data_IF_967358400587
#
_entry.id   IF_967358400587
#
_cell.length_a   1.000
_cell.length_b   1.000
_cell.length_c   1.000
_cell.angle_alpha   90.00
_cell.angle_beta   90.00
_cell.angle_gamma   90.00
#
_symmetry.space_group_name_H-M   'P 1'
#
loop_
_entity.id
_entity.type
_entity.pdbx_description
1 polymer ?
#
# COMPACT_ATOMS: atom_id res chain seq x y z
N UNK A 1 -22.02 -3.80 -62.40
CA UNK A 1 -20.63 -3.45 -62.39
C UNK A 1 -20.33 -2.23 -61.23
N UNK A 2 -19.78 -2.66 -59.91
CA UNK A 2 -19.31 -3.00 -59.33
C UNK A 2 -18.13 -1.54 -58.92
N UNK A 3 -18.47 -0.49 -58.39
CA UNK A 3 -17.71 0.79 -58.44
C UNK A 3 -16.49 -0.16 -57.00
N UNK A 4 -15.11 0.40 -57.29
CA UNK A 4 -14.37 -0.09 -55.81
C UNK A 4 -14.19 0.98 -55.18
N UNK A 5 -14.28 1.32 -53.90
CA UNK A 5 -14.16 1.74 -53.22
C UNK A 5 -12.74 2.49 -53.56
N UNK A 6 -12.71 4.10 -53.93
CA UNK A 6 -11.46 4.95 -53.84
C UNK A 6 -10.84 4.87 -52.32
N UNK A 7 -9.38 4.30 -52.48
CA UNK A 7 -9.07 4.85 -51.40
C UNK A 7 -8.51 6.38 -51.29
N UNK A 8 -7.97 7.02 -49.95
CA UNK A 8 -7.94 8.01 -50.05
C UNK A 8 -6.07 8.73 -50.87
N UNK A 9 -6.49 9.71 -51.06
CA UNK A 9 -5.19 10.56 -52.06
C UNK A 9 -3.81 10.02 -51.54
N UNK A 10 -2.40 10.05 -51.81
CA UNK A 10 -0.88 9.76 -51.38
C UNK A 10 -0.90 10.59 -49.89
N UNK A 11 -1.20 11.97 -50.03
CA UNK A 11 -1.17 12.94 -49.37
C UNK A 11 -2.29 13.26 -48.17
N UNK A 12 -3.71 12.04 -48.29
CA UNK A 12 -4.29 11.88 -47.12
C UNK A 12 -4.19 11.05 -46.37
N UNK A 13 -2.64 9.98 -46.69
CA UNK A 13 -2.60 8.62 -46.14
C UNK A 13 -1.91 9.35 -44.94
N UNK A 14 -2.41 8.48 -43.77
CA UNK A 14 -1.94 8.63 -42.38
C UNK A 14 -0.28 8.29 -42.35
N UNK A 15 0.69 9.10 -42.30
CA UNK A 15 1.85 9.03 -42.09
C UNK A 15 2.49 8.55 -40.77
N UNK A 16 2.58 7.29 -40.66
CA UNK A 16 3.62 6.88 -39.20
C UNK A 16 4.52 8.11 -38.35
N UNK A 17 4.02 8.02 -37.16
CA UNK A 17 5.30 8.90 -36.34
C UNK A 17 6.07 8.12 -35.43
N UNK A 18 7.13 8.62 -34.83
CA UNK A 18 7.86 7.59 -33.91
C UNK A 18 9.35 7.64 -34.48
N UNK A 19 10.00 7.21 -33.73
CA UNK A 19 11.25 6.96 -33.73
C UNK A 19 11.56 5.37 -34.27
N UNK A 20 12.56 4.83 -34.64
CA UNK A 20 12.99 3.78 -35.05
C UNK A 20 14.67 3.41 -34.14
N UNK A 21 14.56 2.21 -33.68
CA UNK A 21 14.72 1.75 -32.67
C UNK A 21 16.09 0.92 -33.17
N UNK A 22 17.27 0.45 -32.99
CA UNK A 22 18.08 0.19 -33.20
C UNK A 22 18.51 -0.93 -34.34
N UNK A 23 17.17 -2.28 -34.25
CA UNK A 23 16.59 -3.21 -34.69
C UNK A 23 15.62 -2.76 -36.40
N UNK A 24 15.17 -1.47 -36.72
CA UNK A 24 13.95 -0.86 -37.66
C UNK A 24 12.88 -1.02 -37.18
N UNK A 25 12.51 -1.51 -35.80
CA UNK A 25 11.40 -1.34 -35.50
C UNK A 25 10.92 -0.06 -35.25
N UNK A 26 9.81 0.56 -35.84
CA UNK A 26 8.93 1.96 -35.16
C UNK A 26 8.50 1.46 -33.75
N UNK A 27 8.70 2.48 -33.17
CA UNK A 27 8.39 2.69 -31.83
C UNK A 27 6.86 3.24 -32.00
N UNK A 28 6.18 3.15 -31.02
CA UNK A 28 4.25 4.07 -31.22
C UNK A 28 5.11 4.71 -30.18
N UNK A 29 5.05 6.46 -30.06
CA UNK A 29 5.50 7.24 -28.85
C UNK A 29 4.88 7.14 -27.78
N UNK A 30 3.14 6.62 -28.16
CA UNK A 30 2.37 6.35 -26.73
C UNK A 30 2.81 4.75 -25.92
N UNK A 31 3.41 4.27 -26.55
CA UNK A 31 4.51 3.02 -26.32
C UNK A 31 5.30 3.15 -25.33
N UNK A 32 6.20 4.20 -25.12
CA UNK A 32 7.22 4.61 -24.79
C UNK A 32 7.06 5.72 -23.63
N UNK A 33 5.79 5.77 -22.99
CA UNK A 33 5.41 6.81 -21.94
C UNK A 33 6.23 5.70 -20.60
N UNK A 34 6.96 6.09 -20.51
CA UNK A 34 8.33 5.13 -18.98
C UNK A 34 7.14 6.11 -18.07
N UNK A 35 6.16 5.15 -17.28
CA UNK A 35 5.28 5.72 -16.49
C UNK A 35 6.30 5.35 -14.75
N UNK A 36 6.47 6.79 -14.09
CA UNK A 36 7.26 6.73 -12.96
C UNK A 36 6.78 5.85 -12.54
N UNK A 37 7.43 4.91 -11.74
CA UNK A 37 6.73 4.31 -10.03
C UNK A 37 6.59 5.25 -9.78
N UNK A 38 4.86 5.24 -8.85
CA UNK A 38 4.69 6.02 -7.64
C UNK A 38 3.91 5.18 -6.20
N UNK A 39 4.15 5.55 -5.05
CA UNK A 39 4.20 4.52 -4.10
C UNK A 39 2.66 4.82 -3.92
N UNK A 40 1.69 3.63 -3.75
CA UNK A 40 0.31 3.48 -3.58
C UNK A 40 -0.07 2.83 -2.51
N UNK A 41 -1.13 3.26 -2.05
CA UNK A 41 -2.08 1.76 -0.79
C UNK A 41 -2.93 1.50 -1.42
N UNK A 42 -3.06 0.14 -1.29
CA UNK A 42 -4.31 -0.85 -1.43
C UNK A 42 -4.86 -1.00 -0.95
N UNK A 43 -6.27 -0.83 -0.01
CA UNK A 43 -7.20 -1.62 1.20
C UNK A 43 -8.06 -2.49 0.27
N UNK A 44 -7.82 -3.84 0.75
CA UNK A 44 -8.42 -4.87 0.33
C UNK A 44 -9.14 -5.26 1.31
N UNK A 45 -10.84 -5.64 1.39
CA UNK A 45 -11.28 -6.38 2.25
C UNK A 45 -11.93 -7.50 1.79
N UNK A 46 -11.19 -8.90 2.68
CA UNK A 46 -11.07 -10.23 2.28
C UNK A 46 -11.84 -10.58 3.52
N UNK A 47 -12.94 -12.01 2.90
CA UNK A 47 -12.78 -12.94 3.85
C UNK A 47 -12.16 -13.10 5.18
N UNK A 48 -12.36 -13.38 6.40
CA UNK A 48 -11.59 -14.05 7.31
C UNK A 48 -11.15 -15.65 7.40
N UNK A 49 -10.75 -15.85 6.20
CA UNK A 49 -10.39 -17.80 6.21
C UNK A 49 -9.31 -18.18 6.04
N UNK A 50 -8.63 -19.30 6.70
CA UNK A 50 -7.17 -19.84 6.58
C UNK A 50 -7.15 -19.68 5.52
N UNK A 51 -5.29 -19.69 5.15
CA UNK A 51 -5.10 -19.35 3.77
C UNK A 51 -5.16 -18.12 2.89
N UNK A 52 -6.41 -17.31 2.99
CA UNK A 52 -6.69 -15.99 2.33
C UNK A 52 -5.35 -14.91 2.48
N UNK A 53 -4.98 -14.78 3.48
CA UNK A 53 -3.36 -13.94 3.56
C UNK A 53 -2.17 -14.67 2.65
N UNK A 54 -2.10 -15.89 2.67
CA UNK A 54 -1.18 -16.96 1.82
C UNK A 54 -1.37 -16.69 0.06
N UNK A 55 -2.83 -16.28 -0.10
CA UNK A 55 -3.24 -16.63 -1.19
C UNK A 55 -2.99 -14.87 -1.98
N UNK A 56 -2.94 -13.97 -1.08
CA UNK A 56 -2.39 -12.61 -1.63
C UNK A 56 -1.23 -12.35 -1.80
N UNK A 57 -0.38 -13.15 -0.15
CA UNK A 57 1.02 -12.96 -0.15
C UNK A 57 1.77 -13.67 -1.57
N UNK A 58 1.29 -15.21 -1.86
CA UNK A 58 1.36 -15.51 -3.12
C UNK A 58 1.13 -14.88 -5.02
N UNK A 59 0.01 -14.31 -4.65
CA UNK A 59 -0.71 -13.59 -5.37
C UNK A 59 0.81 -12.62 -6.03
N UNK A 60 1.40 -11.36 -4.89
CA UNK A 60 2.21 -10.45 -5.07
C UNK A 60 3.41 -10.79 -5.30
N UNK A 61 4.43 -12.00 -4.85
CA UNK A 61 5.37 -12.58 -5.13
C UNK A 61 5.78 -12.75 -6.16
N UNK A 62 4.43 -13.87 -7.30
CA UNK A 62 4.83 -14.46 -8.10
C UNK A 62 4.80 -13.14 -9.21
N UNK A 63 4.25 -12.35 -9.04
CA UNK A 63 3.79 -11.09 -10.37
C UNK A 63 5.57 -10.42 -10.01
N UNK A 64 5.65 -10.30 -9.29
CA UNK A 64 7.09 -9.45 -8.48
C UNK A 64 7.01 -7.98 -8.25
N UNK A 65 5.99 -7.56 -7.91
CA UNK A 65 5.13 -6.50 -7.30
C UNK A 65 6.15 -5.88 -6.30
N UNK A 66 6.93 -4.89 -6.42
CA UNK A 66 7.44 -3.63 -5.03
C UNK A 66 6.54 -3.46 -4.20
N UNK A 67 6.54 -4.71 -3.15
CA UNK A 67 6.03 -4.35 -1.69
C UNK A 67 7.14 -3.64 -0.70
N UNK A 68 6.60 -2.94 -0.17
CA UNK A 68 7.38 -2.31 0.81
C UNK A 68 6.65 -2.62 2.28
N UNK A 69 5.08 -2.46 2.47
CA UNK A 69 4.28 -3.16 3.35
C UNK A 69 3.05 -4.29 3.13
N UNK A 70 2.83 -5.00 3.98
CA UNK A 70 1.85 -5.95 4.12
C UNK A 70 1.30 -5.86 5.19
N UNK A 71 -0.01 -5.65 5.96
CA UNK A 71 -0.46 -5.53 7.08
C UNK A 71 -1.90 -6.72 7.08
N UNK A 72 -2.67 -7.12 8.06
CA UNK A 72 -3.65 -7.61 8.22
C UNK A 72 -4.50 -7.31 9.37
N UNK A 73 -5.67 -7.05 9.42
CA UNK A 73 -6.37 -6.93 10.80
C UNK A 73 -8.00 -7.32 10.54
N UNK A 74 -8.30 -7.68 11.47
CA UNK A 74 -9.83 -8.08 11.71
C UNK A 74 -10.53 -7.25 11.31
N UNK A 75 -11.87 -6.70 10.78
CA UNK A 75 -12.76 -6.13 10.95
C UNK A 75 -13.71 -5.76 11.87
N UNK A 76 -14.79 -4.93 12.23
CA UNK A 76 -15.78 -5.20 12.93
C UNK A 76 -16.64 -6.22 12.89
N UNK A 77 -16.80 -6.63 11.74
CA UNK A 77 -17.05 -8.03 11.48
C UNK A 77 -16.38 -9.37 11.27
N UNK A 78 -16.45 -10.04 12.37
CA UNK A 78 -15.44 -11.30 12.37
C UNK A 78 -15.18 -12.02 11.34
N UNK A 79 -16.21 -12.00 10.59
CA UNK A 79 -16.09 -12.78 8.92
C UNK A 79 -15.03 -12.42 8.01
N UNK A 80 -14.88 -11.37 8.42
CA UNK A 80 -14.17 -10.39 7.21
C UNK A 80 -12.62 -9.56 7.67
N UNK A 81 -11.64 -9.58 7.15
CA UNK A 81 -10.28 -8.83 7.55
C UNK A 81 -10.11 -8.06 6.52
N UNK A 82 -9.46 -6.63 6.81
CA UNK A 82 -8.89 -5.42 6.33
C UNK A 82 -7.44 -6.65 6.27
N UNK A 83 -6.87 -6.18 4.90
CA UNK A 83 -5.44 -6.47 4.25
C UNK A 83 -5.24 -4.94 3.35
N UNK A 84 -4.16 -4.04 4.33
CA UNK A 84 -3.64 -3.07 3.70
C UNK A 84 -1.84 -3.21 3.00
N UNK A 85 -1.92 -3.27 1.80
CA UNK A 85 -1.01 -3.07 0.98
C UNK A 85 -0.57 -1.76 0.06
N UNK A 86 0.76 -1.48 0.77
CA UNK A 86 1.86 -0.26 0.30
C UNK A 86 2.86 -0.92 -0.75
N UNK A 87 2.41 -0.34 -1.74
CA UNK A 87 4.00 -0.34 -3.45
C UNK A 87 3.75 0.52 -3.93
N UNK A 88 4.98 0.20 -4.76
CA UNK A 88 5.45 0.88 -5.62
C UNK A 88 5.78 0.65 -6.89
N UNK A 89 4.72 1.26 -7.78
CA UNK A 89 4.79 0.67 -9.22
C UNK A 89 4.56 1.94 -10.40
N UNK A 90 4.41 1.52 -11.34
CA UNK A 90 3.95 2.49 -12.42
C UNK A 90 2.81 2.75 -12.48
N UNK A 91 1.72 3.07 -12.83
CA UNK A 91 0.85 3.32 -13.27
C UNK A 91 -0.33 2.09 -13.43
N UNK A 92 0.31 1.49 -15.13
CA UNK A 92 -0.16 0.24 -15.22
C UNK A 92 -0.38 -1.26 -14.26
N UNK A 93 0.88 -0.86 -13.80
CA UNK A 93 1.05 -2.37 -12.69
C UNK A 93 0.72 -1.91 -11.17
N UNK A 94 -0.05 -0.60 -11.09
CA UNK A 94 -0.69 -0.77 -9.89
C UNK A 94 -2.02 -1.34 -10.06
N UNK A 95 -2.71 -0.47 -11.03
CA UNK A 95 -4.17 -1.34 -11.90
C UNK A 95 -3.90 -2.61 -11.71
N UNK A 96 -2.58 -3.39 -12.16
CA UNK A 96 -2.81 -4.39 -12.70
C UNK A 96 -2.95 -5.36 -11.28
N UNK A 97 -1.97 -4.62 -10.16
CA UNK A 97 -2.66 -5.59 -8.69
C UNK A 97 -3.85 -5.23 -8.34
N UNK A 98 -4.10 -4.56 -8.68
CA UNK A 98 -6.06 -4.23 -7.97
C UNK A 98 -6.53 -5.22 -8.30
N UNK A 99 -6.74 -5.54 -10.14
CA UNK A 99 -7.48 -6.45 -10.54
C UNK A 99 -6.91 -7.81 -10.51
N UNK A 100 -5.64 -8.05 -10.36
CA UNK A 100 -5.46 -9.38 -9.48
C UNK A 100 -6.01 -9.85 -8.13
N UNK A 101 -6.25 -8.84 -7.30
CA UNK A 101 -6.56 -9.05 -5.86
C UNK A 101 -8.41 -9.03 -5.89
N UNK A 102 -8.87 -8.32 -6.66
CA UNK A 102 -10.16 -8.36 -7.28
C UNK A 102 -11.01 -9.96 -7.96
N UNK A 103 -9.88 -10.83 -8.13
CA UNK A 103 -9.72 -12.31 -8.91
C UNK A 103 -9.74 -12.77 -7.88
N UNK A 104 -9.35 -12.77 -6.93
CA UNK A 104 -9.06 -13.60 -5.88
C UNK A 104 -10.50 -14.18 -4.95
N UNK A 105 -11.30 -14.92 -5.03
CA UNK A 105 -12.54 -15.34 -4.61
C UNK A 105 -12.93 -15.12 -3.08
N UNK A 106 -11.90 -15.24 -2.26
CA UNK A 106 -11.60 -14.28 -1.20
C UNK A 106 -11.77 -12.95 -0.75
N UNK A 107 -11.74 -11.87 -1.84
CA UNK A 107 -11.39 -10.74 -1.58
C UNK A 107 -12.98 -10.23 -1.92
N UNK A 108 -13.26 -9.19 -1.33
CA UNK A 108 -14.66 -8.34 -1.01
C UNK A 108 -14.65 -7.47 -1.92
N UNK A 109 -13.56 -6.41 -1.65
CA UNK A 109 -13.46 -5.38 -2.35
C UNK A 109 -11.89 -4.81 -2.26
N UNK A 110 -11.42 -4.17 -3.65
CA UNK A 110 -10.31 -3.61 -3.31
C UNK A 110 -10.18 -2.14 -3.84
N UNK A 111 -9.69 -1.10 -2.98
CA UNK A 111 -9.91 0.07 -3.21
C UNK A 111 -8.48 0.95 -2.99
N UNK A 112 -7.80 1.51 -4.07
CA UNK A 112 -6.93 2.46 -3.74
C UNK A 112 -7.31 3.78 -3.16
N UNK A 113 -6.45 3.92 -1.87
CA UNK A 113 -6.97 5.17 -0.98
C UNK A 113 -5.87 6.54 -1.62
N UNK A 114 -6.72 7.85 -1.08
CA UNK A 114 -5.86 8.74 -1.92
C UNK A 114 -4.77 9.08 -1.03
N UNK A 115 -4.26 10.25 -1.32
CA UNK A 115 -3.16 11.04 -0.48
C UNK A 115 -3.50 11.65 0.69
N UNK A 116 -4.65 11.68 1.30
CA UNK A 116 -5.25 12.09 2.36
C UNK A 116 -5.39 11.09 3.70
N UNK A 117 -5.70 9.94 3.42
CA UNK A 117 -5.97 8.72 4.05
C UNK A 117 -5.24 8.60 5.24
N UNK A 118 -5.63 8.30 6.04
CA UNK A 118 -4.94 7.91 7.54
C UNK A 118 -4.27 7.04 7.62
N UNK A 119 -2.92 7.06 7.41
CA UNK A 119 -1.74 6.11 7.98
C UNK A 119 -1.26 6.31 8.69
N UNK A 120 -1.28 4.86 9.55
CA UNK A 120 -0.52 4.90 10.87
C UNK A 120 0.28 3.65 10.66
N UNK A 121 1.47 3.50 11.74
CA UNK A 121 2.35 2.22 11.68
C UNK A 121 2.63 2.69 13.38
N UNK A 122 2.68 1.37 14.18
CA UNK A 122 3.20 1.02 15.12
C UNK A 122 4.92 0.77 15.22
N UNK A 123 5.65 0.85 15.91
CA UNK A 123 6.70 0.67 16.47
C UNK A 123 7.15 0.41 17.79
N UNK A 124 7.53 -1.13 18.21
CA UNK A 124 7.81 -1.53 19.26
C UNK A 124 10.06 -1.49 18.87
N UNK A 125 10.23 -0.95 20.25
CA UNK A 125 11.90 -0.86 20.06
C UNK A 125 12.60 -1.06 21.34
N UNK A 126 13.57 -1.92 21.34
CA UNK A 126 14.52 -2.19 22.56
C UNK A 126 15.62 -1.52 22.43
N UNK A 127 16.48 -0.48 23.62
CA UNK A 127 17.66 -0.24 23.45
C UNK A 127 18.18 -0.09 24.83
N UNK A 128 19.11 -0.45 24.57
CA UNK A 128 20.54 0.08 26.07
C UNK A 128 19.57 0.48 26.97
N UNK A 129 19.67 0.46 28.07
CA UNK A 129 19.35 1.03 29.21
C UNK A 129 20.26 2.02 30.25
N UNK A 130 21.52 2.66 29.45
CA UNK A 130 22.31 3.36 30.46
C UNK A 130 22.11 4.64 30.34
N UNK A 131 21.10 5.14 29.74
CA UNK A 131 20.68 6.77 30.15
C UNK A 131 19.48 6.56 29.47
N UNK A 132 18.75 6.07 30.94
CA UNK A 132 17.07 6.23 30.95
C UNK A 132 15.99 7.28 30.55
N UNK A 133 16.82 8.50 31.40
CA UNK A 133 16.22 9.58 31.08
C UNK A 133 16.30 10.48 29.71
N UNK A 134 17.55 10.30 28.96
CA UNK A 134 17.42 10.89 27.61
C UNK A 134 16.17 9.48 26.84
N UNK A 135 16.69 8.72 26.86
CA UNK A 135 15.70 7.80 26.55
C UNK A 135 13.93 7.83 26.43
N UNK A 136 13.59 8.41 27.88
CA UNK A 136 12.29 8.69 28.27
C UNK A 136 11.86 10.06 27.17
N UNK A 137 13.46 10.89 27.50
CA UNK A 137 12.61 12.38 26.88
C UNK A 137 12.47 12.22 25.70
N UNK A 138 13.32 11.07 24.52
CA UNK A 138 13.13 10.88 23.17
C UNK A 138 11.87 10.22 22.68
N UNK A 139 11.03 9.02 23.96
CA UNK A 139 9.73 8.52 23.36
C UNK A 139 8.70 9.83 23.61
N UNK A 140 9.05 10.64 24.76
CA UNK A 140 8.24 11.67 25.11
C UNK A 140 7.85 12.55 23.95
N UNK A 141 9.47 13.38 23.08
CA UNK A 141 9.06 14.00 22.12
C UNK A 141 8.21 13.57 21.10
N UNK A 142 8.44 11.99 21.03
CA UNK A 142 7.72 11.42 19.70
C UNK A 142 6.20 10.96 19.97
N UNK A 143 5.89 11.19 20.95
CA UNK A 143 4.35 10.87 21.67
C UNK A 143 4.39 9.09 22.04
N UNK A 144 5.52 8.73 22.34
CA UNK A 144 5.50 7.16 22.66
C UNK A 144 5.40 6.90 23.73
N UNK A 145 5.47 5.62 24.49
CA UNK A 145 5.02 5.28 25.68
C UNK A 145 6.37 4.28 26.08
N UNK A 146 6.92 4.39 27.26
CA UNK A 146 7.95 3.55 28.07
C UNK A 146 6.94 2.06 28.18
N UNK A 147 7.18 0.91 27.71
CA UNK A 147 7.09 -0.55 28.00
C UNK A 147 7.20 -1.15 28.94
N UNK A 148 8.88 -0.89 29.11
CA UNK A 148 9.35 -1.83 30.06
C UNK A 148 10.88 -0.83 30.49
N UNK A 149 11.16 -1.05 32.06
CA UNK A 149 12.79 -0.06 32.13
C UNK A 149 13.54 -0.89 33.03
N UNK A 150 14.28 -1.47 32.59
CA UNK A 150 15.17 -2.25 33.72
C UNK A 150 17.10 -1.84 33.32
N UNK A 151 17.59 -2.37 34.74
CA UNK A 151 18.92 -1.61 34.18
C UNK A 151 19.99 -1.90 33.39
N UNK A 152 19.30 -2.49 31.90
CA UNK A 152 20.26 -2.47 30.52
C UNK A 152 19.37 -2.35 29.70
N UNK A 153 18.07 -2.51 29.56
CA UNK A 153 17.46 -2.23 28.61
C UNK A 153 15.98 -1.48 28.64
N UNK A 154 15.81 -0.49 27.89
CA UNK A 154 14.38 -0.15 27.88
C UNK A 154 13.88 -0.18 26.53
N UNK A 155 12.53 -0.53 27.14
CA UNK A 155 11.61 -0.79 25.74
C UNK A 155 10.09 0.01 25.84
N UNK A 156 10.29 0.53 24.63
CA UNK A 156 9.46 1.61 24.01
C UNK A 156 7.86 1.52 23.01
N UNK A 157 7.10 1.88 22.69
CA UNK A 157 6.51 1.92 22.05
C UNK A 157 5.97 3.16 21.14
N UNK A 158 5.90 3.52 19.86
CA UNK A 158 5.80 5.06 19.39
C UNK A 158 4.39 4.17 17.88
N UNK A 159 4.01 5.31 17.64
CA UNK A 159 2.54 5.37 17.19
C UNK A 159 2.81 6.43 16.23
N UNK A 160 2.98 6.26 14.58
CA UNK A 160 2.91 7.51 13.84
C UNK A 160 2.59 7.27 12.35
N UNK A 161 2.49 8.29 12.04
CA UNK A 161 3.01 7.87 9.95
C UNK A 161 4.24 7.19 10.04
N UNK A 162 4.66 6.76 9.04
CA UNK A 162 5.85 6.30 8.70
C UNK A 162 6.65 7.53 9.05
N UNK A 163 7.01 8.20 8.32
CA UNK A 163 8.46 9.81 8.53
C UNK A 163 8.17 9.98 9.80
N UNK A 164 7.48 9.58 10.73
CA UNK A 164 7.52 9.95 12.43
C UNK A 164 8.18 8.47 12.74
N UNK A 165 7.90 7.41 12.05
CA UNK A 165 8.51 6.41 12.93
C UNK A 165 9.99 6.29 12.43
N UNK A 166 10.44 6.47 10.94
CA UNK A 166 11.53 6.77 10.50
C UNK A 166 12.75 7.64 11.24
N UNK A 167 12.09 9.28 11.50
CA UNK A 167 12.95 10.10 12.28
C UNK A 167 13.04 9.26 13.55
N UNK A 168 12.30 8.84 14.16
CA UNK A 168 11.89 8.14 15.63
C UNK A 168 13.31 6.87 16.13
N UNK A 169 12.90 6.20 14.66
CA UNK A 169 14.39 4.84 14.79
C UNK A 169 15.48 5.96 14.43
N UNK A 170 15.84 6.48 13.67
CA UNK A 170 16.93 7.16 13.94
C UNK A 170 17.30 8.17 15.20
N UNK A 171 16.56 8.41 15.57
CA UNK A 171 16.49 9.10 17.14
C UNK A 171 17.04 8.02 17.86
N UNK A 172 16.68 7.03 18.06
CA UNK A 172 16.97 5.93 18.73
C UNK A 172 18.14 4.92 18.39
N UNK A 173 18.53 5.63 17.35
CA UNK A 173 19.91 4.42 17.25
C UNK A 173 21.38 4.98 18.28
N UNK A 174 21.26 5.85 18.74
CA UNK A 174 22.01 6.91 19.55
C UNK A 174 22.39 6.05 20.99
N UNK A 175 20.72 5.14 21.10
CA UNK A 175 21.10 4.75 22.21
C UNK A 175 21.58 2.80 22.13
N UNK A 176 21.77 3.02 20.55
CA UNK A 176 21.60 0.94 20.46
C UNK A 176 20.58 0.44 20.33
N UNK A 177 20.25 0.55 19.28
CA UNK A 177 18.75 -0.47 19.20
C UNK A 177 19.18 -1.61 19.21
N UNK A 178 18.73 -2.57 20.12
CA UNK A 178 18.64 -3.99 20.29
C UNK A 178 17.59 -4.84 19.31
N UNK A 179 16.80 -4.53 19.37
CA UNK A 179 15.45 -5.03 18.91
C UNK A 179 14.76 -4.73 18.34
N UNK A 180 14.22 -4.48 17.48
CA UNK A 180 13.07 -3.42 16.27
C UNK A 180 11.77 -4.39 15.85
N UNK A 181 10.78 -4.16 16.32
CA UNK A 181 9.39 -4.90 15.60
C UNK A 181 8.51 -3.91 15.18
N UNK A 182 8.32 -3.66 13.68
CA UNK A 182 7.25 -3.05 12.88
C UNK A 182 6.59 -3.44 12.74
N UNK A 183 5.01 -3.16 12.85
CA UNK A 183 3.62 -3.17 12.60
C UNK A 183 3.76 -3.54 10.38
N UNK A 184 3.95 -2.45 9.85
CA UNK A 184 4.17 -2.27 8.56
C UNK A 184 2.62 -1.21 8.57
N UNK A 185 2.39 0.02 7.63
CA UNK A 185 1.16 0.22 7.51
C UNK A 185 0.05 0.44 7.59
N UNK A 186 -0.76 0.62 8.54
CA UNK A 186 -2.23 0.00 8.30
C UNK A 186 -2.70 1.58 8.04
N UNK A 187 -3.85 1.71 7.34
CA UNK A 187 -5.01 2.60 6.52
C UNK A 187 -6.34 2.70 6.22
N UNK A 188 -6.96 4.03 6.82
CA UNK A 188 -8.80 3.97 6.48
C UNK A 188 -8.60 5.30 5.43
N UNK A 189 -9.75 5.12 4.57
CA UNK A 189 -9.85 6.57 3.99
C UNK A 189 -10.51 7.59 5.40
N UNK A 190 -10.85 8.63 4.88
CA UNK A 190 -10.25 10.12 5.67
C UNK A 190 -12.16 10.15 6.13
N UNK A 191 -11.93 11.29 7.00
CA UNK A 191 -13.60 11.67 7.07
C UNK A 191 -14.70 10.87 7.14
N UNK A 192 -16.15 10.52 5.72
CA UNK A 192 -16.82 10.15 5.81
C UNK A 192 -16.78 9.47 4.38
N UNK A 193 -15.95 9.34 4.10
CA UNK A 193 -15.18 8.64 2.91
C UNK A 193 -15.22 7.03 3.07
N UNK A 194 -15.79 5.84 2.65
CA UNK A 194 -15.99 4.50 3.16
C UNK A 194 -14.43 4.21 2.11
N UNK A 195 -13.69 3.61 3.54
CA UNK A 195 -12.05 2.40 2.76
C UNK A 195 -12.48 1.74 1.59
N UNK A 196 -13.61 1.05 1.32
CA UNK A 196 -14.12 0.29 0.97
C UNK A 196 -15.31 0.24 0.06
N UNK A 197 -15.52 -0.01 -0.70
CA UNK A 197 -17.21 0.09 -1.39
C UNK A 197 -18.26 -1.04 -0.74
N UNK A 198 -17.93 -2.16 -0.50
CA UNK A 198 -18.53 -3.00 0.20
C UNK A 198 -19.10 -3.12 1.54
N UNK A 199 -18.44 -2.42 2.27
CA UNK A 199 -18.70 -2.19 3.90
C UNK A 199 -19.65 -0.71 3.53
N UNK A 200 -19.96 0.45 3.32
CA UNK A 200 -20.75 1.47 2.84
C UNK A 200 -22.14 0.61 2.59
N UNK A 201 -22.07 -0.44 1.89
CA UNK A 201 -23.38 -1.46 1.05
C UNK A 201 -24.07 -1.94 2.20
N UNK A 202 -23.03 -2.64 2.87
CA UNK A 202 -23.08 -3.61 4.22
C UNK A 202 -23.94 -2.12 4.98
N UNK A 203 -23.55 -1.11 5.51
CA UNK A 203 -23.65 -0.75 6.70
C UNK A 203 -25.61 -0.21 6.11
N UNK A 204 -25.29 0.39 4.65
CA UNK A 204 -26.89 1.10 4.18
C UNK A 204 -28.07 -0.10 4.55
N UNK A 205 -27.54 -1.37 4.16
CA UNK A 205 -28.13 -2.24 4.41
C UNK A 205 -29.00 -2.95 5.57
N UNK A 206 -27.78 -2.89 6.70
CA UNK A 206 -28.16 -2.67 8.15
C UNK A 206 -28.88 -2.14 8.59
N UNK A 207 -28.98 -0.42 8.48
CA UNK A 207 -30.34 0.48 8.89
C UNK A 207 -31.56 0.65 8.24
N UNK A 208 -31.70 0.06 6.93
CA UNK A 208 -32.51 -0.33 6.32
C UNK A 208 -33.80 -1.16 7.10
N UNK A 209 -33.29 -2.15 7.59
CA UNK A 209 -33.46 -3.23 8.46
C UNK A 209 -34.45 -3.08 10.19
N UNK A 210 -34.17 -1.70 10.77
CA UNK A 210 -34.00 -1.09 11.83
C UNK A 210 -34.76 -0.26 11.63
#
# INVERSE_FOLDING_TARGET
>A
MTEGLQGPAPEERPQPSGRRNAQGIRIDPEMEAVHDPRRTTLSALVQNEPGVLAKISGLVSRRQFNIESLTVGTTTNPETSRVTLVIEEPEPGIRQVEKQLEKLVNVISVRELGDDAIRRELVVLKVHGEEPDKVNAITDMYGGETLDAGPRTITVQITGDEQKIDDAIDAFRQFGIRELARTGQTALARGEEWTTHAEEERYERTQVRQ
#
